data_IF_146283733542
#
_entry.id   IF_146283733542
#
_cell.length_a   1.000
_cell.length_b   1.000
_cell.length_c   1.000
_cell.angle_alpha   90.00
_cell.angle_beta   90.00
_cell.angle_gamma   90.00
#
_symmetry.space_group_name_H-M   'P 1'
#
loop_
_entity.id
_entity.type
_entity.pdbx_description
1 polymer ?
#
# COMPACT_ATOMS: atom_id res chain seq x y z
N UNK A 1 31.91 -17.78 42.52
CA UNK A 1 32.29 -16.15 42.29
C UNK A 1 32.26 -15.78 41.31
N UNK A 2 30.55 -15.21 40.84
CA UNK A 2 30.56 -14.24 39.10
C UNK A 2 30.93 -13.50 39.70
N UNK A 3 32.55 -12.64 38.91
CA UNK A 3 32.51 -11.49 39.22
C UNK A 3 31.32 -10.62 38.78
N UNK A 4 31.00 -9.51 38.86
CA UNK A 4 29.91 -8.48 38.57
C UNK A 4 30.75 -7.68 37.15
N UNK A 5 30.68 -7.79 36.15
CA UNK A 5 30.81 -6.91 35.54
C UNK A 5 30.50 -5.69 35.50
N UNK A 6 31.08 -4.59 35.94
CA UNK A 6 30.91 -3.01 36.33
C UNK A 6 30.36 -3.47 34.50
N UNK A 7 28.89 -2.44 34.37
CA UNK A 7 28.43 -2.14 33.06
C UNK A 7 28.35 -0.70 33.35
N UNK A 8 30.05 0.24 32.84
CA UNK A 8 30.17 1.05 32.66
C UNK A 8 28.81 2.14 32.15
N UNK A 9 28.02 2.02 31.47
CA UNK A 9 27.37 2.63 31.09
C UNK A 9 25.82 2.94 31.61
N UNK A 10 25.63 1.80 32.40
CA UNK A 10 24.70 1.76 33.48
C UNK A 10 25.01 2.26 34.74
N UNK A 11 26.38 2.54 35.07
CA UNK A 11 26.89 3.29 36.32
C UNK A 11 26.48 4.61 35.89
N UNK A 12 27.16 5.45 34.64
CA UNK A 12 26.79 6.88 34.13
C UNK A 12 25.26 6.73 33.77
N UNK A 13 24.26 6.36 33.76
CA UNK A 13 23.30 6.40 33.34
C UNK A 13 22.64 6.62 35.15
N UNK A 14 22.77 5.87 35.90
CA UNK A 14 22.46 6.04 37.41
C UNK A 14 22.92 7.47 38.07
N UNK A 15 24.21 7.98 37.64
CA UNK A 15 24.88 8.98 38.13
C UNK A 15 24.12 10.71 37.36
N UNK A 16 23.90 10.33 36.15
CA UNK A 16 23.15 11.07 35.38
C UNK A 16 21.57 11.22 36.13
N UNK A 17 20.75 10.15 36.90
CA UNK A 17 19.57 10.46 37.41
C UNK A 17 19.92 10.53 38.63
N UNK A 18 21.00 10.53 39.65
CA UNK A 18 21.21 10.86 40.70
C UNK A 18 21.25 12.37 40.92
N UNK A 19 21.82 13.43 39.48
CA UNK A 19 21.57 14.47 39.31
C UNK A 19 23.42 14.96 39.51
N UNK A 20 24.25 13.82 38.72
CA UNK A 20 25.97 14.56 38.77
C UNK A 20 25.98 15.64 37.81
N UNK A 21 26.33 16.52 38.11
CA UNK A 21 26.52 17.30 36.47
C UNK A 21 27.62 16.81 35.75
N UNK A 22 28.57 16.21 36.76
CA UNK A 22 29.96 15.89 35.65
C UNK A 22 29.97 14.20 34.86
N UNK A 23 28.97 13.58 35.69
CA UNK A 23 28.34 12.53 34.67
C UNK A 23 27.18 13.13 34.01
N UNK A 24 26.17 13.95 34.06
CA UNK A 24 25.83 14.12 32.82
C UNK A 24 26.63 15.47 31.73
N UNK A 25 27.87 15.73 31.89
CA UNK A 25 28.57 16.08 31.01
C UNK A 25 29.05 14.62 30.20
N UNK A 26 29.60 14.27 30.83
CA UNK A 26 30.45 13.16 30.18
C UNK A 26 29.21 11.76 29.49
N UNK A 27 28.64 12.06 29.87
CA UNK A 27 26.82 11.29 29.38
C UNK A 27 26.39 12.26 27.81
N UNK A 28 26.91 13.35 27.78
CA UNK A 28 26.34 14.30 26.57
C UNK A 28 27.46 14.36 25.43
N UNK A 29 28.52 13.93 25.96
CA UNK A 29 29.97 14.30 25.33
C UNK A 29 29.91 12.36 24.67
N UNK A 30 29.89 11.32 25.70
CA UNK A 30 29.60 10.29 24.61
C UNK A 30 28.39 9.98 23.82
N UNK A 31 27.53 10.62 24.05
CA UNK A 31 26.10 9.87 23.20
C UNK A 31 26.08 11.27 21.98
N UNK A 32 26.50 12.61 22.22
CA UNK A 32 26.31 13.29 21.51
C UNK A 32 26.28 13.05 19.63
N UNK A 33 27.54 12.05 19.47
CA UNK A 33 27.04 11.68 17.76
C UNK A 33 26.34 10.81 17.54
N UNK A 34 25.81 10.22 18.54
CA UNK A 34 24.77 9.01 18.09
C UNK A 34 23.26 9.23 18.12
N UNK A 35 23.15 10.76 18.98
CA UNK A 35 21.89 11.54 18.67
C UNK A 35 21.94 12.02 17.74
N UNK A 36 23.17 13.21 17.23
CA UNK A 36 23.20 13.97 15.83
C UNK A 36 23.20 12.47 14.77
N UNK A 37 23.88 11.58 14.74
CA UNK A 37 23.39 10.61 13.45
C UNK A 37 22.06 10.19 13.44
N UNK A 38 21.38 10.06 15.04
CA UNK A 38 19.60 9.94 14.79
C UNK A 38 19.44 11.51 13.84
N UNK A 39 19.31 12.07 14.58
CA UNK A 39 18.66 13.71 14.07
C UNK A 39 18.70 13.47 12.55
N UNK A 40 20.58 13.46 12.25
CA UNK A 40 20.70 14.18 10.57
C UNK A 40 19.62 12.92 9.84
N UNK A 41 19.78 11.48 9.90
CA UNK A 41 18.71 10.45 9.10
C UNK A 41 17.32 10.86 9.31
N UNK A 42 16.73 11.53 10.18
CA UNK A 42 14.90 11.60 10.14
C UNK A 42 14.66 13.21 9.97
N UNK A 43 15.80 14.29 10.19
CA UNK A 43 15.53 15.50 9.94
C UNK A 43 16.09 16.71 9.07
N UNK A 44 17.69 16.00 8.68
CA UNK A 44 18.84 16.08 7.88
C UNK A 44 19.98 17.01 8.73
N UNK A 45 20.83 17.44 8.14
CA UNK A 45 21.87 18.08 8.83
C UNK A 45 21.68 19.72 8.40
N UNK A 46 20.72 20.32 8.54
CA UNK A 46 20.66 21.63 8.24
C UNK A 46 19.93 22.07 9.66
N UNK A 47 19.66 23.46 9.36
CA UNK A 47 19.08 24.50 10.69
C UNK A 47 18.04 23.89 11.29
N UNK A 48 17.14 22.94 10.70
CA UNK A 48 16.02 22.17 11.70
C UNK A 48 16.26 21.05 11.78
N UNK A 49 17.18 20.33 11.32
CA UNK A 49 18.58 19.27 12.14
C UNK A 49 18.87 20.02 13.55
N UNK A 50 19.67 20.98 13.58
CA UNK A 50 20.33 21.67 14.16
C UNK A 50 19.28 21.94 16.08
N UNK A 51 17.75 22.31 15.37
CA UNK A 51 16.94 22.76 16.33
C UNK A 51 16.35 21.20 16.94
N UNK A 52 16.42 19.99 15.97
CA UNK A 52 15.75 19.14 16.11
C UNK A 52 16.64 18.54 17.61
N UNK A 53 17.84 18.68 17.32
CA UNK A 53 19.25 18.04 18.20
C UNK A 53 19.07 18.99 19.44
N UNK A 54 18.76 19.93 19.81
CA UNK A 54 18.31 20.73 21.25
C UNK A 54 17.18 20.02 21.19
N UNK A 55 16.13 19.78 20.80
CA UNK A 55 15.21 19.12 21.25
C UNK A 55 15.33 18.24 21.73
N UNK A 56 16.17 17.57 21.16
CA UNK A 56 16.40 16.32 21.27
C UNK A 56 16.80 15.95 23.26
N UNK A 57 18.07 17.06 23.05
CA UNK A 57 18.89 16.98 24.38
C UNK A 57 17.53 17.44 25.40
N UNK A 58 17.30 18.46 25.01
CA UNK A 58 15.63 18.89 26.32
C UNK A 58 14.91 17.93 26.50
N UNK A 59 14.14 17.19 25.35
CA UNK A 59 13.86 16.05 26.00
C UNK A 59 14.18 15.06 27.04
N UNK A 60 15.40 14.52 26.56
CA UNK A 60 16.21 13.97 27.16
C UNK A 60 16.50 14.34 28.82
N UNK A 61 16.16 15.74 28.88
CA UNK A 61 17.01 16.61 30.18
C UNK A 61 15.52 16.59 31.15
N UNK A 62 14.01 16.65 30.24
CA UNK A 62 13.01 16.94 30.43
C UNK A 62 12.68 15.87 32.02
N UNK A 63 11.81 16.53 33.34
CA UNK A 63 11.53 15.60 34.39
C UNK A 63 13.08 14.94 34.87
N UNK A 64 13.88 15.31 35.11
CA UNK A 64 14.97 15.05 35.63
C UNK A 64 16.06 13.81 35.49
N UNK A 65 15.44 13.90 33.60
CA UNK A 65 16.09 12.69 32.65
C UNK A 65 15.40 11.47 33.08
N UNK A 66 13.52 12.05 33.12
CA UNK A 66 12.61 10.49 33.39
C UNK A 66 13.17 9.54 32.40
N UNK A 67 13.20 9.77 30.59
CA UNK A 67 12.97 8.79 29.89
C UNK A 67 14.43 8.09 30.00
N UNK A 68 15.44 7.94 31.15
CA UNK A 68 17.03 7.46 31.04
C UNK A 68 16.95 5.98 31.78
N UNK A 69 15.32 6.64 33.20
CA UNK A 69 15.09 5.29 34.00
C UNK A 69 14.94 3.85 33.86
N UNK A 70 14.20 3.56 32.62
CA UNK A 70 14.21 2.21 32.14
C UNK A 70 14.97 1.44 31.81
N UNK A 71 16.42 2.45 31.40
CA UNK A 71 17.46 1.75 30.95
C UNK A 71 18.27 0.69 31.86
N UNK A 72 17.84 -0.59 31.34
CA UNK A 72 18.55 -1.54 32.34
C UNK A 72 20.17 -1.89 32.40
N UNK A 73 20.83 -1.51 30.80
CA UNK A 73 21.71 -2.12 30.53
C UNK A 73 21.96 -3.49 30.32
N UNK A 74 20.89 -4.10 29.97
CA UNK A 74 20.81 -5.31 29.28
C UNK A 74 21.09 -4.93 27.87
N UNK A 75 21.45 -3.95 27.46
CA UNK A 75 21.30 -3.74 26.01
C UNK A 75 22.44 -2.41 25.76
N UNK A 76 23.17 -1.63 24.59
CA UNK A 76 24.30 -0.87 24.70
C UNK A 76 23.10 0.39 24.64
N UNK A 77 23.69 1.05 25.21
CA UNK A 77 23.33 2.79 25.61
C UNK A 77 23.11 3.78 24.04
N UNK A 78 23.95 3.26 23.44
CA UNK A 78 23.45 3.42 22.13
C UNK A 78 22.28 3.33 21.27
N UNK A 79 22.06 2.11 21.35
CA UNK A 79 20.79 1.75 20.79
C UNK A 79 19.53 2.33 21.72
N UNK A 80 19.47 2.26 22.58
CA UNK A 80 18.86 2.65 23.79
C UNK A 80 18.35 4.24 23.26
N UNK A 81 19.34 4.83 23.25
CA UNK A 81 18.99 6.45 22.91
C UNK A 81 18.47 6.54 21.76
N UNK A 82 18.72 5.76 20.50
CA UNK A 82 18.12 5.73 19.21
C UNK A 82 17.23 5.71 19.19
N UNK A 83 16.52 4.97 19.76
CA UNK A 83 14.94 4.76 20.25
C UNK A 83 14.61 5.50 20.91
N UNK A 84 15.08 6.50 22.30
CA UNK A 84 14.34 7.41 22.63
C UNK A 84 14.72 8.72 21.96
N UNK A 85 15.75 8.92 21.19
CA UNK A 85 15.10 9.77 20.19
C UNK A 85 14.63 10.05 18.94
N UNK A 86 14.68 8.93 18.71
CA UNK A 86 13.44 8.40 17.50
C UNK A 86 11.81 8.94 18.22
N UNK A 87 11.70 8.46 19.28
CA UNK A 87 10.09 8.65 20.27
C UNK A 87 10.12 10.34 20.24
N UNK A 88 11.33 10.91 21.03
CA UNK A 88 11.59 12.40 21.05
C UNK A 88 10.83 13.32 19.57
N UNK A 89 11.77 13.03 18.27
CA UNK A 89 11.73 13.27 17.45
C UNK A 89 10.09 13.26 16.66
N UNK A 90 9.39 11.38 16.72
CA UNK A 90 7.98 11.45 16.58
C UNK A 90 7.49 12.49 17.08
N UNK A 91 7.17 13.27 18.60
CA UNK A 91 6.29 13.83 19.34
C UNK A 91 6.60 15.17 18.44
N UNK A 92 7.69 15.41 18.46
CA UNK A 92 7.67 17.00 17.39
C UNK A 92 7.29 16.55 16.57
N UNK A 93 7.41 15.54 15.75
CA UNK A 93 6.75 15.75 14.19
C UNK A 93 5.44 15.76 14.48
N UNK A 94 5.11 15.23 15.10
CA UNK A 94 3.18 15.52 15.47
C UNK A 94 2.99 16.63 16.16
N UNK A 95 3.46 17.50 16.55
CA UNK A 95 3.13 18.38 16.97
C UNK A 95 3.74 19.94 15.77
N UNK A 96 4.58 19.47 14.98
CA UNK A 96 4.52 20.49 14.12
C UNK A 96 3.05 20.46 12.73
N UNK A 97 2.65 19.11 12.56
CA UNK A 97 1.14 19.49 11.51
C UNK A 97 0.43 20.13 12.50
N UNK A 98 0.08 20.73 13.44
CA UNK A 98 -0.37 21.82 13.79
C UNK A 98 -0.41 23.33 13.36
N UNK A 99 1.49 23.30 12.89
CA UNK A 99 2.07 24.24 13.29
C UNK A 99 2.40 25.03 11.76
N UNK A 100 2.79 23.83 10.24
CA UNK A 100 3.34 24.05 9.46
C UNK A 100 2.80 22.63 8.34
N UNK A 101 1.61 22.35 8.28
CA UNK A 101 1.56 20.82 7.96
C UNK A 101 2.11 20.28 6.61
N UNK A 102 2.37 21.47 5.74
CA UNK A 102 3.09 21.19 4.59
C UNK A 102 4.77 20.48 4.53
N UNK A 103 5.46 21.69 5.25
CA UNK A 103 6.89 21.47 5.93
C UNK A 103 6.88 19.98 6.45
N UNK A 104 5.42 19.76 7.14
CA UNK A 104 6.02 18.73 8.18
C UNK A 104 5.53 17.32 7.46
N UNK A 105 5.34 17.44 6.07
CA UNK A 105 5.02 15.84 5.41
C UNK A 105 6.37 15.54 5.05
N UNK A 106 6.99 16.76 4.42
CA UNK A 106 8.08 15.92 3.94
C UNK A 106 9.12 15.52 5.07
N UNK A 107 8.75 15.92 6.28
CA UNK A 107 9.95 15.28 6.96
C UNK A 107 9.18 13.87 7.64
N UNK A 108 7.67 13.80 7.52
CA UNK A 108 6.69 12.58 8.14
C UNK A 108 7.47 11.61 6.39
N UNK A 109 7.56 11.81 5.40
CA UNK A 109 7.64 10.65 4.36
C UNK A 109 9.18 10.25 4.61
N UNK A 110 10.23 11.28 5.22
CA UNK A 110 11.78 10.90 5.45
C UNK A 110 11.61 10.34 6.62
N UNK A 111 10.69 10.12 7.85
CA UNK A 111 10.74 10.00 8.90
C UNK A 111 10.05 8.13 8.88
N UNK A 112 8.80 8.40 7.80
CA UNK A 112 8.14 6.99 8.29
C UNK A 112 8.27 5.90 6.66
N UNK A 113 8.86 6.66 5.66
CA UNK A 113 8.54 6.12 4.36
C UNK A 113 9.21 5.09 4.29
N UNK A 114 10.52 4.64 4.85
CA UNK A 114 11.06 3.22 5.09
C UNK A 114 10.26 2.21 5.74
N UNK A 115 9.74 2.85 7.46
CA UNK A 115 8.58 1.66 7.87
C UNK A 115 7.21 1.55 7.09
N UNK A 116 6.69 2.26 6.45
CA UNK A 116 5.26 1.66 5.71
C UNK A 116 5.85 1.26 4.42
N UNK A 117 6.88 1.58 3.61
CA UNK A 117 7.05 0.31 2.49
C UNK A 117 7.85 -0.72 2.90
N UNK A 118 8.12 -1.06 4.07
CA UNK A 118 8.64 -2.46 4.62
C UNK A 118 7.28 -2.82 5.28
N UNK A 119 6.18 -2.22 5.85
CA UNK A 119 4.51 -2.80 6.41
C UNK A 119 4.04 -3.54 4.53
N UNK A 120 4.17 -1.90 3.59
CA UNK A 120 3.40 -2.62 1.86
C UNK A 120 4.43 -3.92 1.81
N UNK A 121 5.61 -4.00 1.81
CA UNK A 121 6.35 -5.39 1.33
C UNK A 121 5.95 -6.57 1.83
N UNK A 122 5.46 -6.47 3.46
CA UNK A 122 4.67 -7.23 4.11
C UNK A 122 3.67 -7.82 3.73
N UNK A 123 2.73 -6.82 3.44
CA UNK A 123 1.48 -7.46 2.64
C UNK A 123 1.04 -7.68 1.36
N UNK A 124 1.55 -7.53 0.45
CA UNK A 124 1.75 -7.81 -1.02
C UNK A 124 2.95 -8.83 -1.33
N UNK A 125 2.49 -10.15 -2.07
CA UNK A 125 3.72 -11.05 -2.07
C UNK A 125 4.69 -10.53 -2.53
N UNK A 126 5.51 -11.12 -2.73
CA UNK A 126 7.02 -11.31 -3.61
C UNK A 126 7.03 -11.21 -4.89
N UNK A 127 5.70 -12.08 -5.28
CA UNK A 127 5.66 -11.81 -7.40
C UNK A 127 5.09 -10.94 -7.23
N UNK A 128 4.62 -9.51 -6.34
CA UNK A 128 3.94 -8.32 -6.82
C UNK A 128 5.04 -7.49 -7.46
N UNK A 129 4.65 -6.79 -8.74
CA UNK A 129 5.75 -6.36 -9.39
C UNK A 129 5.92 -5.33 -8.67
N UNK A 130 7.16 -4.35 -8.56
CA UNK A 130 7.60 -3.16 -7.79
C UNK A 130 6.30 -1.93 -8.30
N UNK A 131 5.91 -2.21 -9.52
CA UNK A 131 4.89 -0.86 -9.30
C UNK A 131 3.70 -1.01 -8.83
N UNK A 132 3.44 -2.00 -8.24
CA UNK A 132 1.94 -2.61 -7.34
C UNK A 132 2.07 -2.58 -5.90
N UNK A 133 3.29 -2.33 -5.71
CA UNK A 133 3.78 -1.82 -4.29
C UNK A 133 4.39 -0.37 -4.26
N UNK A 134 4.87 0.20 -5.01
CA UNK A 134 4.76 1.51 -5.05
C UNK A 134 3.53 2.24 -5.28
N UNK A 135 2.56 1.82 -5.58
CA UNK A 135 1.22 2.37 -5.82
C UNK A 135 0.25 2.34 -4.21
N UNK A 136 0.68 0.88 -3.82
CA UNK A 136 0.31 1.24 -2.22
C UNK A 136 0.49 1.65 -1.30
N UNK A 137 2.28 1.86 -1.59
CA UNK A 137 2.65 3.14 -0.56
C UNK A 137 2.28 4.48 -0.99
N UNK A 138 1.82 4.37 -2.28
CA UNK A 138 1.60 6.01 -3.07
C UNK A 138 -0.20 6.53 -2.54
N UNK A 139 -0.60 4.93 -1.78
CA UNK A 139 -1.97 5.29 -1.51
C UNK A 139 -2.64 5.52 -0.15
N UNK A 140 -1.26 5.03 0.68
CA UNK A 140 -1.28 5.08 1.80
C UNK A 140 -0.66 6.32 2.02
N UNK A 141 0.15 6.94 1.27
CA UNK A 141 0.39 8.64 1.24
C UNK A 141 -0.54 9.31 1.12
N UNK A 142 -1.68 9.24 0.33
CA UNK A 142 -2.87 9.63 0.25
C UNK A 142 -3.81 9.49 1.36
N UNK A 143 -4.34 8.48 1.99
CA UNK A 143 -4.69 8.40 2.95
C UNK A 143 -4.33 8.98 3.94
N UNK A 144 -3.30 9.68 4.23
CA UNK A 144 -2.49 10.54 5.02
C UNK A 144 -2.58 11.72 5.35
N UNK A 145 -2.79 12.46 3.99
CA UNK A 145 -2.70 13.63 3.46
C UNK A 145 -4.57 13.87 3.36
N UNK A 146 -4.89 13.34 2.98
CA UNK A 146 -6.72 13.86 3.18
C UNK A 146 -7.05 14.70 4.36
N UNK A 147 -7.62 15.40 3.51
CA UNK A 147 -9.00 16.24 4.41
C UNK A 147 -7.76 17.29 5.46
N UNK A 148 -6.56 17.55 4.90
CA UNK A 148 -5.49 18.24 5.61
C UNK A 148 -5.14 17.43 6.70
N UNK A 149 -4.25 16.64 6.71
CA UNK A 149 -3.81 15.28 7.45
C UNK A 149 -4.95 15.40 8.65
N UNK A 150 -5.97 14.94 8.04
CA UNK A 150 -6.73 14.77 9.24
C UNK A 150 -6.58 13.62 10.26
N UNK A 151 -5.80 12.74 9.63
CA UNK A 151 -5.70 11.28 10.29
C UNK A 151 -4.42 11.27 11.41
N UNK A 152 -3.44 12.47 10.80
CA UNK A 152 -2.28 12.22 11.77
C UNK A 152 -2.12 13.05 12.51
N UNK A 153 -3.15 14.46 12.45
CA UNK A 153 -4.27 15.60 13.26
C UNK A 153 -4.97 14.89 14.67
N UNK A 154 -5.09 13.99 14.02
CA UNK A 154 -6.43 13.08 15.41
C UNK A 154 -5.62 12.28 16.26
N UNK A 155 -4.11 12.51 16.46
CA UNK A 155 -3.03 11.92 17.22
C UNK A 155 -3.83 13.05 18.29
N UNK A 156 -4.27 12.26 19.76
CA UNK A 156 -4.20 13.09 21.18
C UNK A 156 -3.18 13.36 21.94
N UNK A 157 -1.92 12.80 21.62
CA UNK A 157 -0.85 12.72 22.41
C UNK A 157 -0.63 11.37 23.41
N UNK A 158 -1.69 10.51 23.45
CA UNK A 158 -1.45 9.57 24.20
C UNK A 158 -0.81 8.25 23.48
N UNK A 159 0.02 7.46 24.28
CA UNK A 159 1.11 6.46 23.33
C UNK A 159 2.17 6.65 22.99
N UNK A 160 2.35 6.07 21.77
CA UNK A 160 3.69 6.23 20.69
C UNK A 160 3.10 7.18 19.70
N UNK A 161 3.39 7.87 18.90
CA UNK A 161 2.88 8.76 17.88
C UNK A 161 3.31 7.96 16.84
N UNK A 162 4.83 7.27 17.08
CA UNK A 162 4.90 6.01 16.15
C UNK A 162 4.06 5.01 15.76
N UNK A 163 3.69 4.48 16.98
CA UNK A 163 2.96 3.26 16.79
C UNK A 163 1.68 3.69 16.48
N UNK A 164 0.50 5.00 16.70
CA UNK A 164 -0.41 5.17 16.51
C UNK A 164 0.03 5.40 14.56
N UNK A 165 0.72 6.25 14.00
CA UNK A 165 0.95 6.12 12.78
C UNK A 165 0.97 4.83 12.04
N UNK A 166 2.24 3.88 12.21
CA UNK A 166 1.77 2.71 11.75
C UNK A 166 0.67 1.96 11.98
N UNK A 167 0.22 2.15 13.01
CA UNK A 167 -1.05 1.08 13.11
C UNK A 167 -2.68 1.77 12.36
N UNK A 168 -2.40 3.26 11.74
CA UNK A 168 -3.16 4.16 10.75
C UNK A 168 -2.89 3.30 9.09
N UNK A 169 -1.20 3.15 9.10
CA UNK A 169 -0.53 2.27 7.99
C UNK A 169 -1.22 0.95 7.57
N UNK A 170 -0.91 0.03 8.98
CA UNK A 170 -1.71 -1.04 8.69
C UNK A 170 -3.08 -1.51 8.02
N UNK A 171 -3.79 -0.27 9.15
CA UNK A 171 -5.59 -0.48 8.93
C UNK A 171 -5.96 0.08 7.16
N UNK A 172 -5.07 1.35 6.40
CA UNK A 172 -4.91 1.33 5.27
C UNK A 172 -4.48 0.21 4.14
N UNK A 173 -3.96 -0.42 4.40
CA UNK A 173 -3.05 -1.31 3.80
C UNK A 173 -3.89 -3.19 3.61
N UNK A 174 -4.56 -2.75 5.00
CA UNK A 174 -5.66 -4.12 4.73
C UNK A 174 -6.81 -3.66 4.06
N UNK A 175 -7.27 -2.39 4.31
CA UNK A 175 -8.28 -1.71 3.72
C UNK A 175 -8.41 -2.22 2.24
N UNK A 176 -6.91 -1.51 1.38
CA UNK A 176 -6.61 -1.85 0.23
C UNK A 176 -6.62 -3.25 -0.39
N UNK A 177 -5.69 -3.96 0.42
CA UNK A 177 -5.67 -5.41 -0.02
C UNK A 177 -7.17 -6.40 0.11
N UNK A 178 -8.05 -5.35 0.99
CA UNK A 178 -9.57 -5.96 0.98
C UNK A 178 -10.26 -5.58 -0.10
N UNK A 179 -10.14 -4.23 -0.82
CA UNK A 179 -10.88 -3.72 -2.08
C UNK A 179 -10.65 -4.78 -2.69
N UNK A 180 -9.09 -5.03 -3.46
CA UNK A 180 -8.64 -5.83 -4.61
C UNK A 180 -8.98 -7.65 -4.32
N UNK A 181 -9.03 -8.08 -3.00
CA UNK A 181 -9.73 -8.87 -2.96
C UNK A 181 -10.95 -8.99 -1.73
N UNK A 182 -11.82 -9.01 -2.39
CA UNK A 182 -12.80 -9.41 -1.79
C UNK A 182 -12.98 -9.91 -0.88
N UNK A 183 -13.80 -9.83 -0.10
CA UNK A 183 -13.34 -11.05 1.14
C UNK A 183 -13.89 -12.51 0.20
N UNK A 184 -13.32 -13.57 0.38
CA UNK A 184 -13.39 -14.86 -1.22
C UNK A 184 -14.26 -15.45 0.09
N UNK A 185 -15.32 -15.35 -0.26
CA UNK A 185 -15.86 -16.33 1.26
C UNK A 185 -16.56 -17.74 0.18
N UNK A 186 -16.42 -19.27 0.53
CA UNK A 186 -17.12 -20.06 0.03
C UNK A 186 -17.97 -20.01 -0.35
N UNK A 187 -18.84 -20.25 -1.86
CA UNK A 187 -19.88 -20.03 -1.18
C UNK A 187 -20.70 -21.12 -0.46
N UNK A 188 -22.29 -20.79 0.26
CA UNK A 188 -22.55 -21.98 1.59
C UNK A 188 -22.41 -23.09 0.40
N UNK A 189 -22.68 -23.45 -0.81
CA UNK A 189 -22.67 -24.95 -1.12
C UNK A 189 -21.48 -25.70 -1.07
N UNK A 190 -20.25 -24.66 -1.38
CA UNK A 190 -19.36 -25.62 -1.41
C UNK A 190 -18.48 -25.46 0.00
N UNK A 191 -18.74 -24.62 1.26
CA UNK A 191 -18.27 -24.39 2.17
C UNK A 191 -18.69 -25.43 3.06
N UNK A 192 -19.91 -26.20 2.63
CA UNK A 192 -20.51 -27.55 3.74
C UNK A 192 -19.76 -28.86 2.80
N UNK A 193 -19.03 -28.66 1.60
CA UNK A 193 -18.42 -29.64 1.22
C UNK A 193 -16.99 -30.41 1.99
N UNK A 194 -16.29 -31.70 2.34
CA UNK A 194 -15.51 -31.83 2.60
C UNK A 194 -13.97 -30.78 1.94
N UNK A 195 -12.75 -31.26 2.95
CA UNK A 195 -11.80 -30.24 2.69
C UNK A 195 -11.03 -30.23 1.33
N UNK A 196 -10.94 -31.11 0.55
CA UNK A 196 -10.93 -31.53 -0.74
C UNK A 196 -11.27 -30.31 -1.38
N UNK A 197 -12.24 -30.47 -1.76
CA UNK A 197 -13.39 -29.82 -2.37
C UNK A 197 -13.38 -28.51 -2.09
N UNK A 198 -13.14 -27.97 -0.79
CA UNK A 198 -12.66 -26.92 -0.69
C UNK A 198 -11.44 -26.09 -1.34
N UNK A 199 -10.30 -27.16 -1.37
CA UNK A 199 -9.59 -26.71 -1.79
C UNK A 199 -9.68 -26.78 -3.16
N UNK A 200 -9.90 -27.85 -3.84
CA UNK A 200 -9.78 -27.68 -5.53
C UNK A 200 -10.61 -26.46 -5.68
N UNK A 201 -12.08 -25.85 -5.36
CA UNK A 201 -12.57 -24.67 -5.37
C UNK A 201 -11.81 -23.59 -5.90
N UNK A 202 -10.84 -23.71 -4.19
CA UNK A 202 -9.80 -22.54 -4.15
C UNK A 202 -8.95 -22.03 -5.19
N UNK A 203 -8.12 -23.31 -5.49
CA UNK A 203 -7.45 -23.36 -6.25
C UNK A 203 -7.98 -23.49 -7.94
N UNK A 204 -9.18 -23.55 -8.32
CA UNK A 204 -9.50 -23.36 -9.74
C UNK A 204 -9.94 -21.93 -9.72
N UNK A 205 -10.61 -21.40 -9.24
CA UNK A 205 -11.89 -20.20 -8.80
C UNK A 205 -10.91 -18.93 -8.22
N UNK A 206 -10.27 -19.57 -7.26
CA UNK A 206 -8.85 -18.17 -6.93
C UNK A 206 -8.19 -18.08 -7.34
N UNK A 207 -7.33 -19.05 -7.30
CA UNK A 207 -5.87 -18.82 -7.95
C UNK A 207 -5.95 -19.71 -9.47
N UNK A 208 -6.94 -19.39 -10.16
CA UNK A 208 -7.00 -19.62 -11.86
C UNK A 208 -5.85 -20.74 -12.29
N UNK A 209 -5.62 -21.50 -11.57
CA UNK A 209 -5.19 -23.18 -11.64
C UNK A 209 -5.98 -23.93 -12.74
N UNK A 210 -5.62 -24.48 -13.79
CA UNK A 210 -6.22 -25.19 -14.78
C UNK A 210 -6.69 -26.28 -13.79
N UNK A 211 -8.39 -26.17 -14.47
CA UNK A 211 -9.03 -27.77 -14.15
C UNK A 211 -8.64 -28.78 -14.73
N UNK A 212 -6.99 -29.04 -14.09
CA UNK A 212 -6.42 -30.33 -15.25
C UNK A 212 -6.24 -31.45 -13.35
N UNK A 213 -6.73 -32.58 -13.06
CA UNK A 213 -6.60 -33.32 -12.24
C UNK A 213 -5.19 -33.37 -11.90
N UNK A 214 -3.99 -33.69 -12.83
CA UNK A 214 -2.82 -34.21 -11.90
C UNK A 214 -2.04 -32.59 -11.74
N UNK A 215 -2.57 -31.72 -12.41
CA UNK A 215 -1.96 -30.46 -12.17
C UNK A 215 -2.49 -30.07 -10.78
N UNK A 216 -3.37 -30.55 -10.14
CA UNK A 216 -4.61 -30.16 -8.82
C UNK A 216 -3.30 -30.98 -7.97
N UNK A 217 -3.33 -32.30 -8.36
CA UNK A 217 -2.41 -33.21 -7.29
C UNK A 217 -1.07 -32.80 -7.21
N UNK A 218 -0.02 -32.26 -8.47
CA UNK A 218 0.84 -31.19 -7.61
C UNK A 218 0.68 -30.17 -7.13
N UNK A 219 0.26 -29.89 -7.02
CA UNK A 219 -0.22 -28.07 -6.32
C UNK A 219 -0.66 -27.89 -4.94
N UNK A 220 -1.55 -29.39 -4.66
CA UNK A 220 -1.79 -30.11 -3.27
C UNK A 220 -1.19 -31.08 -2.72
N UNK A 221 -0.28 -31.33 -3.09
CA UNK A 221 1.01 -32.12 -2.43
C UNK A 221 1.24 -31.37 -1.26
N UNK A 222 1.32 -32.31 -0.40
CA UNK A 222 1.90 -32.26 1.34
C UNK A 222 1.11 -31.48 1.98
N UNK A 223 -0.28 -30.94 1.60
CA UNK A 223 -1.30 -30.02 2.55
C UNK A 223 -2.63 -31.29 3.11
N UNK A 224 -2.58 -32.26 2.88
CA UNK A 224 -3.33 -33.49 3.58
C UNK A 224 -2.28 -34.28 4.30
N UNK A 225 -3.05 -34.88 5.12
CA UNK A 225 -2.58 -36.12 6.09
C UNK A 225 -2.29 -37.34 4.77
N UNK A 226 -3.04 -37.35 3.56
CA UNK A 226 -2.66 -37.99 2.77
C UNK A 226 -3.23 -37.46 1.60
N UNK A 227 -2.00 -37.50 0.47
CA UNK A 227 -2.20 -36.73 -0.89
C UNK A 227 -3.39 -37.54 -1.53
N UNK A 228 -4.60 -36.53 -2.17
CA UNK A 228 -5.82 -36.89 -2.37
C UNK A 228 -4.82 -37.55 -3.95
N UNK A 229 -5.50 -38.61 -4.56
CA UNK A 229 -4.67 -39.29 -6.00
C UNK A 229 -5.45 -38.52 -7.53
N UNK A 230 -5.26 -38.49 -8.36
CA UNK A 230 -5.70 -38.34 -9.50
C UNK A 230 -7.35 -38.18 -9.83
N UNK A 231 -7.78 -39.70 -9.31
CA UNK A 231 -9.19 -39.90 -9.50
C UNK A 231 -10.11 -39.33 -8.16
N UNK A 232 -9.43 -39.24 -7.18
CA UNK A 232 -9.78 -38.58 -5.97
C UNK A 232 -10.29 -37.31 -6.14
N UNK A 233 -9.43 -36.51 -6.87
CA UNK A 233 -9.28 -34.97 -7.30
C UNK A 233 -10.37 -34.75 -8.53
N UNK A 234 -10.66 -35.62 -9.79
CA UNK A 234 -11.31 -35.82 -10.07
C UNK A 234 -12.82 -36.08 -10.44
N UNK A 235 -13.69 -36.84 -9.48
CA UNK A 235 -14.38 -37.31 -8.59
C UNK A 235 -14.80 -35.81 -7.84
N UNK A 236 -14.01 -35.27 -6.63
CA UNK A 236 -14.07 -33.96 -5.81
C UNK A 236 -14.62 -32.52 -6.94
N UNK A 237 -13.79 -32.69 -8.15
CA UNK A 237 -14.09 -31.87 -9.52
C UNK A 237 -15.36 -31.83 -10.12
N UNK A 238 -15.67 -33.45 -10.20
CA UNK A 238 -17.61 -33.69 -11.17
C UNK A 238 -18.43 -33.14 -9.92
N UNK A 239 -18.21 -33.73 -8.59
CA UNK A 239 -19.55 -32.72 -7.27
C UNK A 239 -19.63 -31.41 -7.43
N UNK A 240 -18.40 -30.81 -7.75
CA UNK A 240 -18.26 -29.40 -7.68
C UNK A 240 -18.41 -28.57 -8.65
N UNK A 241 -18.48 -29.25 -9.97
CA UNK A 241 -19.17 -29.26 -11.18
C UNK A 241 -20.70 -28.89 -11.12
N UNK A 242 -21.18 -29.98 -10.08
CA UNK A 242 -22.66 -30.13 -10.13
C UNK A 242 -23.28 -29.18 -9.29
N UNK A 243 -22.43 -28.45 -8.20
CA UNK A 243 -22.87 -27.34 -7.28
C UNK A 243 -22.43 -26.17 -7.70
N UNK A 244 -20.85 -25.90 -8.83
CA UNK A 244 -21.14 -24.35 -8.76
C UNK A 244 -20.15 -24.60 -9.94
N UNK A 245 -20.51 -23.29 -11.26
CA UNK A 245 -19.47 -23.38 -12.35
C UNK A 245 -18.35 -22.97 -11.84
N UNK A 246 -17.47 -23.78 -12.38
CA UNK A 246 -16.04 -24.47 -12.27
C UNK A 246 -15.16 -23.39 -13.35
N UNK A 247 -15.64 -22.64 -14.07
CA UNK A 247 -14.95 -21.56 -14.37
C UNK A 247 -14.16 -20.65 -13.58
N UNK A 248 -12.72 -20.38 -14.31
CA UNK A 248 -11.95 -19.34 -13.86
C UNK A 248 -12.86 -18.17 -14.01
N UNK A 249 -13.26 -17.10 -12.86
CA UNK A 249 -13.78 -16.16 -13.17
C UNK A 249 -13.64 -14.92 -14.34
N UNK A 250 -12.48 -15.01 -14.70
CA UNK A 250 -12.40 -14.26 -16.13
C UNK A 250 -11.57 -15.49 -17.04
N UNK A 251 -12.43 -16.07 -17.74
CA UNK A 251 -11.78 -17.39 -18.87
C UNK A 251 -13.07 -17.14 -19.88
N UNK A 252 -12.63 -16.25 -20.96
CA UNK A 252 -13.26 -16.23 -22.40
C UNK A 252 -12.72 -17.96 -22.89
N UNK A 253 -13.71 -18.95 -23.34
CA UNK A 253 -13.63 -19.71 -24.08
C UNK A 253 -11.79 -19.50 -25.00
N UNK A 254 -10.96 -20.21 -24.95
CA UNK A 254 -9.70 -20.06 -25.80
C UNK A 254 -10.01 -20.89 -26.92
N UNK A 255 -10.10 -20.30 -27.91
CA UNK A 255 -10.26 -21.25 -29.20
C UNK A 255 -9.03 -22.38 -29.58
N UNK A 256 -9.75 -23.58 -29.64
CA UNK A 256 -8.98 -24.66 -30.77
C UNK A 256 -8.59 -24.24 -31.93
N UNK A 257 -7.87 -23.69 -32.49
CA UNK A 257 -7.62 -23.96 -34.00
C UNK A 257 -8.08 -24.72 -34.71
N UNK A 258 -8.84 -24.72 -35.65
CA UNK A 258 -9.37 -25.87 -37.11
C UNK A 258 -9.13 -25.53 -38.13
N UNK A 259 -8.24 -26.43 -38.78
CA UNK A 259 -8.09 -25.75 -40.10
C UNK A 259 -9.53 -25.63 -41.15
N UNK A 260 -9.24 -24.94 -41.47
CA UNK A 260 -10.76 -24.02 -42.72
C UNK A 260 -10.70 -25.44 -43.67
N UNK A 261 -9.79 -25.96 -44.04
CA UNK A 261 -9.40 -27.07 -45.58
C UNK A 261 -9.71 -28.61 -44.87
N UNK A 262 -9.74 -28.53 -43.65
CA UNK A 262 -10.78 -29.89 -42.89
C UNK A 262 -12.19 -29.95 -43.58
N UNK A 263 -12.13 -31.02 -44.81
CA UNK A 263 -13.43 -30.99 -45.58
C UNK A 263 -13.84 -32.10 -44.96
N UNK A 264 -15.23 -32.25 -43.84
CA UNK A 264 -16.26 -32.97 -43.25
C UNK A 264 -16.61 -34.47 -44.19
N UNK A 265 -16.78 -35.40 -43.69
CA UNK A 265 -17.04 -36.28 -44.48
C UNK A 265 -18.09 -36.23 -45.67
N UNK A 266 -18.87 -35.20 -45.28
CA UNK A 266 -19.97 -34.50 -46.33
C UNK A 266 -19.93 -33.87 -47.26
N UNK A 267 -18.74 -33.11 -47.32
CA UNK A 267 -18.70 -32.29 -48.83
C UNK A 267 -18.93 -31.02 -48.61
N UNK A 268 -19.97 -30.45 -47.08
CA UNK A 268 -20.30 -28.88 -47.12
C UNK A 268 -18.68 -28.67 -46.53
N UNK A 269 -18.29 -27.50 -47.50
CA UNK A 269 -17.13 -26.74 -47.17
C UNK A 269 -17.80 -25.79 -45.61
N UNK A 270 -16.51 -25.39 -44.54
CA UNK A 270 -17.01 -24.58 -43.65
C UNK A 270 -17.07 -23.36 -43.64
N UNK A 271 -18.90 -23.33 -43.33
CA UNK A 271 -19.31 -21.90 -43.27
C UNK A 271 -18.61 -20.70 -42.08
N UNK A 272 -17.65 -19.97 -41.82
CA UNK A 272 -17.40 -19.33 -41.27
C UNK A 272 -18.63 -18.04 -41.61
N UNK A 273 -19.43 -18.09 -40.39
CA UNK A 273 -20.39 -16.85 -40.18
C UNK A 273 -19.27 -15.54 -40.57
N UNK A 274 -19.92 -14.12 -41.32
CA UNK A 274 -19.02 -13.23 -41.09
C UNK A 274 -19.22 -12.58 -40.02
N UNK A 275 -18.25 -12.29 -39.53
CA UNK A 275 -17.93 -11.16 -38.25
C UNK A 275 -18.31 -9.70 -38.30
N UNK A 276 -18.39 -9.11 -39.44
CA UNK A 276 -18.58 -8.04 -39.73
C UNK A 276 -20.41 -7.72 -39.00
N UNK A 277 -19.75 -6.44 -38.30
CA UNK A 277 -20.99 -6.50 -37.29
C UNK A 277 -22.49 -5.88 -38.53
N UNK A 278 -23.32 -6.67 -38.00
CA UNK A 278 -24.37 -6.50 -38.78
C UNK A 278 -25.09 -4.53 -39.45
N UNK A 279 -25.88 -4.68 -40.02
CA UNK A 279 -26.64 -2.75 -40.54
C UNK A 279 -26.98 -2.52 -38.96
N UNK A 280 -27.58 -3.35 -38.32
CA UNK A 280 -28.18 -2.70 -36.90
C UNK A 280 -26.86 -2.12 -35.78
N UNK A 281 -25.64 -3.31 -35.87
CA UNK A 281 -24.61 -3.54 -35.20
C UNK A 281 -23.57 -2.05 -35.57
N UNK A 282 -23.63 -1.46 -37.31
CA UNK A 282 -23.21 -0.21 -37.44
C UNK A 282 -23.80 1.00 -36.75
N UNK A 283 -25.20 1.07 -37.06
CA UNK A 283 -25.71 1.89 -36.61
C UNK A 283 -25.91 2.18 -34.72
N UNK A 284 -25.26 1.11 -34.37
CA UNK A 284 -25.52 1.32 -32.48
C UNK A 284 -24.49 1.45 -32.49
N UNK A 285 -23.34 1.70 -33.56
CA UNK A 285 -21.92 2.03 -33.20
C UNK A 285 -21.51 3.68 -33.63
N UNK A 286 -22.55 3.60 -34.34
CA UNK A 286 -22.84 5.23 -34.78
C UNK A 286 -23.17 5.66 -33.69
N UNK A 287 -24.14 5.59 -32.64
CA UNK A 287 -24.60 6.08 -32.01
C UNK A 287 -24.29 6.13 -30.77
N UNK A 288 -22.94 4.99 -30.47
CA UNK A 288 -22.62 5.45 -29.22
C UNK A 288 -21.17 5.80 -29.38
N UNK A 289 -20.75 6.13 -30.95
CA UNK A 289 -19.64 7.11 -31.15
C UNK A 289 -19.93 8.70 -31.26
N UNK A 290 -21.53 8.88 -31.42
CA UNK A 290 -22.13 10.06 -31.26
C UNK A 290 -21.99 10.49 -29.58
N UNK A 291 -22.65 9.42 -28.88
CA UNK A 291 -22.79 9.74 -27.76
C UNK A 291 -21.79 10.18 -26.43
N UNK A 292 -20.18 8.83 -27.40
CA UNK A 292 -18.90 9.30 -26.56
C UNK A 292 -18.73 10.57 -27.07
N UNK A 293 -18.83 11.01 -28.05
CA UNK A 293 -18.12 12.40 -28.94
C UNK A 293 -19.23 13.35 -28.34
N UNK A 294 -20.21 13.12 -27.83
CA UNK A 294 -20.82 14.16 -26.79
C UNK A 294 -20.20 14.48 -25.74
N UNK A 295 -20.14 13.08 -24.41
CA UNK A 295 -19.58 13.18 -23.71
C UNK A 295 -18.27 13.73 -23.26
N UNK A 296 -17.67 13.57 -24.06
CA UNK A 296 -16.17 13.97 -24.47
C UNK A 296 -16.03 15.62 -24.90
N UNK A 297 -17.15 16.12 -25.12
CA UNK A 297 -16.89 17.65 -25.59
C UNK A 297 -17.57 17.95 -24.19
N UNK A 298 -18.69 17.19 -23.46
CA UNK A 298 -19.00 18.19 -22.32
C UNK A 298 -17.56 17.89 -21.06
N UNK A 299 -17.01 16.88 -21.49
CA UNK A 299 -16.20 16.68 -20.13
C UNK A 299 -15.04 17.37 -20.42
N UNK A 300 -14.82 17.97 -21.78
CA UNK A 300 -13.92 18.86 -21.89
C UNK A 300 -14.00 20.41 -21.92
N UNK A 301 -15.30 20.59 -22.01
CA UNK A 301 -15.87 22.12 -21.49
C UNK A 301 -15.41 22.36 -20.16
N UNK A 302 -16.47 21.16 -19.45
CA UNK A 302 -16.33 21.18 -17.85
C UNK A 302 -14.70 21.42 -17.60
N UNK A 303 -13.54 20.93 -18.09
CA UNK A 303 -12.32 20.64 -17.80
C UNK A 303 -11.81 21.95 -17.91
N UNK A 304 -12.25 22.91 -19.11
CA UNK A 304 -11.97 24.29 -19.43
C UNK A 304 -12.26 25.04 -18.30
N UNK A 305 -13.12 25.40 -17.33
CA UNK A 305 -12.98 25.96 -16.13
C UNK A 305 -12.38 25.30 -14.66
N UNK A 306 -11.63 24.12 -14.61
CA UNK A 306 -10.46 23.84 -13.77
C UNK A 306 -9.46 24.90 -13.78
N UNK A 307 -8.43 25.33 -12.69
CA UNK A 307 -7.27 26.21 -12.49
C UNK A 307 -6.10 25.14 -13.74
N UNK A 308 -5.36 26.16 -14.16
CA UNK A 308 -4.33 25.65 -14.84
C UNK A 308 -3.38 24.77 -14.56
N UNK A 309 -3.31 24.55 -13.23
CA UNK A 309 -2.66 22.90 -12.72
C UNK A 309 -3.67 22.20 -12.09
N UNK A 310 -4.70 21.89 -12.23
CA UNK A 310 -5.22 21.01 -12.36
C UNK A 310 -5.46 20.11 -13.29
N UNK A 311 -5.81 21.18 -14.59
CA UNK A 311 -5.60 21.01 -15.75
C UNK A 311 -4.54 20.20 -16.59
N UNK A 312 -3.17 21.35 -16.11
CA UNK A 312 -2.22 20.09 -16.20
C UNK A 312 -2.06 19.02 -16.06
N UNK A 313 -2.00 19.05 -14.86
CA UNK A 313 -2.42 17.64 -13.77
C UNK A 313 -3.13 16.49 -14.70
N UNK A 314 -4.45 16.32 -14.59
CA UNK A 314 -5.23 15.49 -15.93
C UNK A 314 -4.52 15.30 -16.91
N UNK A 315 -3.81 15.74 -17.64
CA UNK A 315 -3.22 15.91 -19.16
C UNK A 315 -2.10 15.20 -18.51
N UNK A 316 -1.54 15.18 -18.41
CA UNK A 316 -0.30 14.41 -17.97
C UNK A 316 -0.74 13.12 -17.28
N UNK A 317 -1.94 12.81 -16.64
CA UNK A 317 -2.08 11.70 -15.87
C UNK A 317 -3.01 10.70 -17.25
N UNK A 318 -3.82 11.62 -17.82
CA UNK A 318 -4.88 10.45 -19.13
C UNK A 318 -3.35 10.41 -20.55
N UNK A 319 -2.17 11.45 -20.45
CA UNK A 319 -1.80 11.08 -21.56
C UNK A 319 -1.03 10.11 -21.41
N UNK A 320 -0.36 9.53 -19.88
CA UNK A 320 0.28 8.34 -20.10
C UNK A 320 -0.25 6.90 -20.25
N UNK A 321 0.35 6.24 -21.00
CA UNK A 321 0.18 4.79 -21.10
C UNK A 321 -0.61 4.09 -19.81
N UNK A 322 0.89 4.10 -19.06
CA UNK A 322 0.62 3.67 -17.83
C UNK A 322 0.83 4.87 -16.62
N UNK A 323 0.31 4.04 -15.55
CA UNK A 323 -0.44 5.14 -14.45
C UNK A 323 1.54 5.75 -13.85
N UNK A 324 1.55 6.82 -14.08
CA UNK A 324 2.56 8.02 -13.63
C UNK A 324 2.82 7.51 -12.24
N UNK A 325 4.00 7.53 -11.17
CA UNK A 325 4.39 7.65 -10.04
C UNK A 325 4.37 9.06 -9.57
N UNK A 326 3.76 9.49 -8.72
CA UNK A 326 3.65 11.06 -8.28
C UNK A 326 5.16 11.69 -8.38
N UNK A 327 6.38 11.20 -8.15
CA UNK A 327 7.02 11.93 -8.33
C UNK A 327 7.83 12.41 -9.44
N UNK A 328 7.15 11.37 -10.07
CA UNK A 328 7.61 11.83 -11.46
C UNK A 328 6.45 12.90 -12.02
N UNK A 329 5.71 12.93 -11.95
CA UNK A 329 4.44 13.68 -12.43
C UNK A 329 5.14 14.93 -11.19
N UNK A 330 5.13 15.03 -9.90
CA UNK A 330 6.50 16.22 -9.44
C UNK A 330 7.12 16.99 -10.06
N UNK A 331 8.38 15.76 -10.71
CA UNK A 331 9.18 16.11 -11.28
C UNK A 331 8.81 16.97 -12.63
N UNK A 332 7.90 16.60 -13.44
CA UNK A 332 7.30 16.78 -14.79
C UNK A 332 6.47 18.42 -14.58
N UNK A 333 5.71 18.52 -13.27
CA UNK A 333 5.01 19.74 -13.01
C UNK A 333 5.78 20.75 -12.37
N UNK A 334 6.99 20.43 -11.75
CA UNK A 334 7.97 21.42 -10.84
C UNK A 334 7.17 21.13 -9.80
N UNK A 335 6.42 20.70 -9.36
CA UNK A 335 5.53 20.89 -7.86
C UNK A 335 6.30 20.11 -6.27
N UNK A 336 6.27 20.00 -5.71
CA UNK A 336 6.37 19.09 -4.99
C UNK A 336 5.56 18.40 -4.75
N UNK A 337 5.87 17.00 -4.39
CA UNK A 337 5.11 15.65 -4.17
C UNK A 337 3.84 16.00 -3.67
N UNK A 338 3.81 16.74 -2.21
CA UNK A 338 3.03 17.10 -1.84
C UNK A 338 1.63 17.57 -2.28
N UNK A 339 1.78 18.73 -2.98
CA UNK A 339 0.93 19.16 -4.09
C UNK A 339 0.35 18.21 -5.15
N UNK A 340 1.03 17.61 -5.76
CA UNK A 340 0.89 16.39 -6.98
C UNK A 340 -0.34 15.48 -5.95
N UNK A 341 0.14 15.20 -5.03
CA UNK A 341 -0.95 14.54 -3.96
C UNK A 341 -2.31 15.06 -3.94
N UNK A 342 -2.40 16.61 -3.37
CA UNK A 342 -3.44 17.37 -3.57
C UNK A 342 -4.31 18.04 -4.80
N UNK A 343 -3.16 17.37 -5.36
CA UNK A 343 -3.93 17.99 -7.46
C UNK A 343 -4.86 16.59 -7.25
N UNK A 344 -4.38 15.24 -7.35
CA UNK A 344 -4.84 14.17 -7.78
C UNK A 344 -6.42 13.97 -6.85
N UNK A 345 -6.32 14.68 -5.32
CA UNK A 345 -7.28 14.50 -4.78
C UNK A 345 -8.36 15.25 -5.22
N UNK A 346 -8.08 16.79 -5.47
CA UNK A 346 -9.11 17.72 -5.82
C UNK A 346 -9.43 17.28 -7.61
N UNK A 347 -8.56 16.46 -8.75
CA UNK A 347 -8.73 15.74 -9.67
C UNK A 347 -10.18 14.34 -9.45
N UNK A 348 -10.08 13.64 -8.52
CA UNK A 348 -10.76 12.99 -8.29
C UNK A 348 -12.30 13.07 -7.84
N UNK A 349 -12.09 14.10 -6.86
CA UNK A 349 -13.42 14.81 -6.52
C UNK A 349 -13.71 15.51 -7.39
N UNK A 350 -13.34 16.39 -8.65
CA UNK A 350 -14.27 16.63 -9.64
C UNK A 350 -14.29 15.76 -10.41
N UNK A 351 -13.84 14.87 -10.95
CA UNK A 351 -13.83 13.74 -11.80
C UNK A 351 -15.58 12.64 -11.03
N UNK A 352 -15.50 12.57 -9.80
CA UNK A 352 -16.98 12.34 -9.47
C UNK A 352 -18.26 12.80 -9.33
N UNK A 353 -17.83 14.21 -9.37
CA UNK A 353 -18.64 14.88 -9.52
C UNK A 353 -19.11 15.09 -11.23
N UNK A 354 -18.30 14.90 -11.81
CA UNK A 354 -18.83 14.76 -13.55
C UNK A 354 -19.40 13.71 -13.66
N UNK A 355 -18.62 12.62 -13.42
CA UNK A 355 -19.77 10.90 -13.26
C UNK A 355 -20.76 11.08 -12.97
N UNK A 356 -21.35 11.87 -11.66
CA UNK A 356 -22.61 11.88 -11.16
C UNK A 356 -23.17 12.96 -11.92
N UNK A 357 -22.95 14.14 -12.33
CA UNK A 357 -23.35 14.94 -13.48
C UNK A 357 -23.72 14.80 -14.50
N UNK A 358 -23.18 13.61 -15.15
CA UNK A 358 -23.46 13.11 -16.52
C UNK A 358 -23.88 11.41 -16.55
N UNK A 359 -23.77 10.63 -15.52
CA UNK A 359 -24.32 9.51 -15.20
C UNK A 359 -25.82 9.01 -14.70
N UNK A 360 -26.96 10.28 -14.33
CA UNK A 360 -27.97 10.63 -13.91
C UNK A 360 -29.26 11.27 -15.52
N UNK A 361 -28.68 10.59 -16.62
CA UNK A 361 -29.65 10.63 -17.33
C UNK A 361 -29.74 8.93 -18.23
#
# INVERSE_FOLDING_TARGET
MLQANPRPELDLVKAVLAGDSAAAQRFLDATADTLWSVVVKLEGDGPEGEQAFLGVIEGLKADGYARLRPFDGQGRLSTYLAIVARDILADRLARSFVEAPGKSWSRFERFFGTDIRRRVAQRFPREASTGQRDDAYQEVCLKFIEDNYRRIRAYDGLGSFTGFILTIAERILIDLVRRDAPRRRLPAAVARLPQLDQDIYTAIVWNMHAADADRLAMTLRGRFERDPDAAEIGAAMARLAELVPLAPATASPRNQLVSLDSSGEDGEGLSVPDSGGTPEDQLLESEEEQTRASLLAAVKAAAAELPPQDRLYLQIVFSATDPMPAREIARAMQLPVEEVYRLKQRSQRWLSEIATRFGKK
#
